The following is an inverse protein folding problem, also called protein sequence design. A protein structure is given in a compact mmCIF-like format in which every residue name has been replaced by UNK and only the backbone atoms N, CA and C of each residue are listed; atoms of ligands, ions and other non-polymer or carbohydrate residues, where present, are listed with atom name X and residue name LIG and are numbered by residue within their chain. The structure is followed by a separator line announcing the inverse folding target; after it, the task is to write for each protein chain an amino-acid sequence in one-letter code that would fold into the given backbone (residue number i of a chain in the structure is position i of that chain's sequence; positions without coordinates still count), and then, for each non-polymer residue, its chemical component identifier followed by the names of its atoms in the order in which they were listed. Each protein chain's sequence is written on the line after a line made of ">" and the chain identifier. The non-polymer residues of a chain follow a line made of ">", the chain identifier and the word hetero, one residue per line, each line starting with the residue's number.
data_IF_055598126582
#
_entry.id   IF_055598126582
#
_cell.length_a   1.000
_cell.length_b   1.000
_cell.length_c   1.000
_cell.angle_alpha   90.00
_cell.angle_beta   90.00
_cell.angle_gamma   90.00
#
_symmetry.space_group_name_H-M   'P 1'
#
loop_
_entity.id
_entity.type
_entity.pdbx_description
1 polymer ?
#
# COMPACT_ATOMS: atom_id res chain seq x y z
N UNK A 1 19.12 12.19 3.93
CA UNK A 1 18.20 12.10 2.86
C UNK A 1 17.33 10.94 3.67
N UNK A 2 16.11 11.46 3.42
CA UNK A 2 15.31 10.11 4.95
C UNK A 2 14.65 9.32 3.50
N UNK A 3 15.37 8.25 3.52
CA UNK A 3 14.92 6.88 3.00
C UNK A 3 13.76 6.92 2.82
N UNK A 4 12.29 7.45 1.95
CA UNK A 4 11.16 7.18 2.06
C UNK A 4 10.86 6.03 1.58
N UNK A 5 10.08 5.44 2.58
CA UNK A 5 9.45 3.80 2.04
C UNK A 5 8.46 4.39 0.49
N UNK A 6 8.27 3.34 -0.05
CA UNK A 6 7.72 3.24 -1.46
C UNK A 6 6.74 1.86 -0.61
N UNK A 7 5.79 2.20 -1.66
CA UNK A 7 4.90 0.64 -1.76
C UNK A 7 5.03 -0.14 -3.01
N UNK A 8 4.78 -1.22 -3.01
CA UNK A 8 4.67 -1.88 -4.14
C UNK A 8 3.55 -3.56 -4.50
N UNK A 9 3.45 -3.78 -5.21
CA UNK A 9 2.31 -4.98 -5.21
C UNK A 9 2.81 -6.25 -5.63
N UNK A 10 3.24 -7.45 -5.24
CA UNK A 10 3.64 -8.63 -5.86
C UNK A 10 2.92 -8.99 -7.14
N UNK A 11 1.55 -8.60 -7.43
CA UNK A 11 0.94 -9.01 -8.94
C UNK A 11 0.40 -7.38 -8.97
N UNK A 12 0.44 -7.06 -10.21
CA UNK A 12 -0.70 -6.51 -10.82
C UNK A 12 -1.98 -6.40 -10.64
N UNK A 13 -2.46 -7.45 -10.88
CA UNK A 13 -3.69 -7.99 -10.36
C UNK A 13 -4.01 -7.32 -8.76
N UNK A 14 -3.52 -7.29 -8.07
CA UNK A 14 -3.62 -7.11 -6.65
C UNK A 14 -3.66 -5.58 -7.13
N UNK A 15 -2.82 -5.00 -7.19
CA UNK A 15 -2.92 -3.77 -7.47
C UNK A 15 -4.00 -3.01 -8.56
N UNK A 16 -4.35 -3.81 -9.55
CA UNK A 16 -5.42 -3.25 -10.07
C UNK A 16 -6.94 -3.53 -9.59
N UNK A 17 -6.74 -4.99 -8.46
CA UNK A 17 -8.32 -4.75 -7.61
C UNK A 17 -8.03 -3.49 -6.56
N UNK A 18 -6.90 -3.14 -5.99
CA UNK A 18 -7.11 -2.22 -5.20
C UNK A 18 -7.50 -0.51 -5.67
N UNK A 19 -7.01 -0.36 -6.81
CA UNK A 19 -7.46 0.70 -7.66
C UNK A 19 -8.84 0.92 -8.09
N UNK A 20 -9.34 -0.55 -8.57
CA UNK A 20 -10.60 -0.60 -9.17
C UNK A 20 -11.68 -0.44 -7.76
N UNK A 21 -11.25 -1.17 -6.60
CA UNK A 21 -11.81 -0.56 -5.23
C UNK A 21 -11.59 1.35 -4.50
N UNK A 22 -10.76 0.92 -5.11
CA UNK A 22 -10.74 3.08 -4.54
C UNK A 22 -11.81 4.19 -5.42
N UNK A 23 -11.44 3.06 -7.04
CA UNK A 23 -12.13 4.39 -7.69
C UNK A 23 -13.66 4.04 -7.48
N UNK A 24 -14.01 2.93 -7.41
CA UNK A 24 -15.42 2.52 -6.93
C UNK A 24 -15.83 3.75 -5.65
N UNK A 25 -14.84 3.62 -5.07
CA UNK A 25 -15.54 4.62 -3.59
C UNK A 25 -15.09 6.11 -3.51
N UNK A 26 -14.16 6.30 -4.20
CA UNK A 26 -13.56 7.75 -4.19
C UNK A 26 -13.73 8.84 -5.36
N UNK A 27 -13.74 7.55 -6.63
CA UNK A 27 -13.88 7.87 -8.46
C UNK A 27 -12.33 7.99 -8.65
N UNK A 28 -12.25 7.61 -10.41
CA UNK A 28 -11.27 7.60 -10.92
C UNK A 28 -9.77 8.69 -10.81
N UNK A 29 -8.78 7.74 -10.49
CA UNK A 29 -8.12 8.83 -10.39
C UNK A 29 -6.72 8.33 -11.98
N UNK A 30 -5.92 9.81 -12.04
CA UNK A 30 -5.14 10.23 -12.42
C UNK A 30 -3.81 9.05 -12.42
N UNK A 31 -2.88 9.45 -13.59
CA UNK A 31 -1.59 9.20 -12.63
C UNK A 31 -0.55 9.52 -12.00
N UNK A 32 -1.17 10.81 -11.84
CA UNK A 32 -0.22 12.02 -10.62
C UNK A 32 -1.27 11.08 -9.07
N UNK A 33 -2.04 11.14 -9.81
CA UNK A 33 -3.02 10.65 -7.86
C UNK A 33 -2.64 9.26 -7.69
N UNK A 34 -2.55 8.74 -8.61
CA UNK A 34 -2.15 6.96 -8.31
C UNK A 34 -0.38 7.00 -7.38
N UNK A 35 0.23 8.40 -7.99
CA UNK A 35 1.50 7.92 -7.45
C UNK A 35 1.61 8.69 -6.37
N UNK A 36 0.40 9.57 -5.75
CA UNK A 36 0.34 10.61 -4.80
C UNK A 36 0.28 9.95 -3.46
N UNK A 37 -1.04 8.82 -4.18
CA UNK A 37 -2.42 7.88 -3.13
C UNK A 37 -0.90 6.52 -2.82
N UNK A 38 -0.02 5.97 -3.66
CA UNK A 38 1.13 5.23 -3.26
C UNK A 38 2.05 5.89 -2.05
N UNK A 39 2.45 7.34 -2.21
CA UNK A 39 3.49 7.54 -1.54
C UNK A 39 2.57 8.09 0.27
N UNK A 40 1.46 8.59 -0.10
CA UNK A 40 0.56 8.52 1.16
C UNK A 40 0.23 7.35 1.88
N UNK A 41 0.13 6.27 1.08
CA UNK A 41 0.25 4.84 1.83
C UNK A 41 1.19 4.39 2.08
N UNK A 42 2.67 4.56 1.58
CA UNK A 42 3.22 4.41 1.82
C UNK A 42 4.25 4.71 3.30
N UNK A 43 3.48 6.29 3.35
CA UNK A 43 3.81 6.99 4.87
C UNK A 43 2.94 6.31 6.09
N UNK A 44 1.93 6.34 5.44
CA UNK A 44 0.78 5.75 6.39
C UNK A 44 1.24 4.53 6.91
N UNK A 45 1.45 3.60 6.32
CA UNK A 45 1.96 2.11 6.68
C UNK A 45 3.11 2.42 7.34
N UNK A 46 3.79 3.19 6.99
CA UNK A 46 5.73 3.42 7.65
C UNK A 46 5.28 3.81 9.33
N UNK A 47 4.17 4.98 9.26
CA UNK A 47 3.87 5.40 10.73
C UNK A 47 3.16 4.48 11.30
N UNK A 48 2.21 3.45 10.91
CA UNK A 48 1.52 2.61 11.78
C UNK A 48 2.53 1.28 11.89
N UNK A 49 3.67 1.40 11.45
CA UNK A 49 4.60 0.07 11.21
C UNK A 49 5.61 0.84 12.72
N UNK A 50 5.60 1.70 12.57
CA UNK A 50 6.88 2.60 13.73
C UNK A 50 6.59 2.73 14.65
N UNK A 51 4.65 3.06 15.09
CA UNK A 51 4.29 3.37 15.90
C UNK A 51 3.44 1.72 17.00
N UNK A 52 3.92 0.78 15.79
CA UNK A 52 3.53 -0.66 15.91
C UNK A 52 1.96 -1.06 16.16
N UNK A 53 0.87 -0.31 15.43
CA UNK A 53 0.08 -0.25 15.46
C UNK A 53 -0.09 -1.27 14.20
N UNK A 54 0.30 -1.11 13.17
CA UNK A 54 0.40 -2.20 11.72
C UNK A 54 1.96 -2.89 11.84
N UNK A 55 1.23 -4.66 11.61
CA UNK A 55 2.21 -5.68 11.91
C UNK A 55 2.36 -6.24 9.88
N UNK A 56 3.74 -6.40 9.41
CA UNK A 56 4.04 -6.94 8.56
C UNK A 56 3.30 -8.12 8.38
N UNK A 57 2.40 -9.01 7.32
CA UNK A 57 1.85 -9.97 7.52
C UNK A 57 0.86 -10.43 7.53
N UNK A 58 -0.02 -9.04 7.92
CA UNK A 58 -1.45 -8.31 7.99
C UNK A 58 -1.78 -7.69 6.96
N UNK A 59 -3.41 -8.24 6.63
CA UNK A 59 -4.62 -6.45 5.86
C UNK A 59 -3.68 -5.70 6.35
N UNK A 60 -3.43 -4.93 5.72
CA UNK A 60 -3.58 -3.64 5.69
C UNK A 60 -4.78 -2.54 4.94
N UNK A 61 -5.40 -1.53 5.61
CA UNK A 61 -6.22 -0.89 5.17
C UNK A 61 -6.14 0.49 4.94
N UNK A 62 -6.39 1.37 4.13
CA UNK A 62 -5.83 2.38 3.84
C UNK A 62 -7.32 3.45 3.02
N UNK A 63 -7.56 4.17 4.18
CA UNK A 63 -9.21 5.06 4.08
C UNK A 63 -10.07 4.01 3.58
N UNK A 64 -10.16 3.11 4.31
CA UNK A 64 -11.22 1.87 4.49
C UNK A 64 -11.27 0.79 3.08
N UNK A 65 -10.09 0.67 2.31
CA UNK A 65 -9.84 0.51 1.54
C UNK A 65 -8.70 -0.74 1.23
N UNK A 66 -9.13 -2.08 1.07
CA UNK A 66 -8.03 -3.04 2.01
C UNK A 66 -6.63 -2.93 0.67
N UNK A 67 -5.71 -2.27 1.26
CA UNK A 67 -4.62 -2.56 0.37
C UNK A 67 -4.07 -4.00 0.00
N UNK A 68 -4.28 -4.71 1.26
CA UNK A 68 -3.74 -6.17 1.01
C UNK A 68 -2.70 -6.30 2.29
N UNK A 69 -2.60 -7.50 2.00
CA UNK A 69 -1.32 -8.18 3.37
C UNK A 69 0.08 -7.54 2.73
N UNK A 70 0.57 -6.32 4.08
CA UNK A 70 1.62 -5.63 4.08
C UNK A 70 2.72 -6.84 4.26
N UNK A 71 3.89 -6.53 3.10
CA UNK A 71 5.59 -7.56 3.77
C UNK A 71 6.20 -6.50 3.37
N UNK A 72 7.44 -6.98 3.67
CA UNK A 72 8.52 -5.13 3.69
C UNK A 72 9.83 -5.75 3.67
N UNK A 73 10.20 -5.01 2.19
CA UNK A 73 11.40 -5.55 1.56
C UNK A 73 12.61 -4.31 2.24
N UNK A 74 13.12 -5.05 3.14
CA UNK A 74 14.49 -4.48 3.43
C UNK A 74 15.85 -4.04 2.56
N UNK A 75 15.70 -5.01 1.24
CA UNK A 75 16.24 -4.67 0.39
C UNK A 75 16.37 -3.86 -0.68
N UNK A 76 15.35 -3.66 -0.39
CA UNK A 76 14.83 -2.23 -1.51
C UNK A 76 14.35 -0.88 -0.42
N UNK A 77 13.58 -1.13 0.72
CA UNK A 77 12.93 -0.08 1.38
C UNK A 77 11.78 -0.12 1.09
N UNK A 78 11.11 -1.24 0.43
CA UNK A 78 9.24 -1.26 -0.12
C UNK A 78 8.75 -1.63 0.57
N UNK A 79 7.69 -1.63 1.13
CA UNK A 79 6.28 -2.52 1.22
C UNK A 79 5.81 -2.75 0.65
N UNK A 80 5.59 -4.41 0.18
CA UNK A 80 4.34 -5.18 -1.05
C UNK A 80 3.99 -5.48 -0.42
N UNK A 81 2.54 -5.16 -1.14
CA UNK A 81 1.03 -5.62 -1.11
C UNK A 81 0.71 -6.77 -1.66
N UNK A 82 -0.02 -7.93 -1.19
CA UNK A 82 -0.57 -8.96 -1.48
C UNK A 82 -1.93 -9.16 -1.87
N UNK A 83 -2.79 -8.98 -2.37
CA UNK A 83 -4.57 -9.67 -2.01
C UNK A 83 -4.73 -10.87 -1.78
N UNK A 84 -4.06 -11.66 -1.66
CA UNK A 84 -3.87 -13.12 -1.26
C UNK A 84 -2.57 -13.44 -0.35
N UNK A 85 -3.37 -13.93 1.27
CA UNK A 85 -2.05 -14.52 2.26
C UNK A 85 -1.55 -15.92 1.36
N UNK A 86 -0.41 -15.91 0.63
CA UNK A 86 0.59 -16.93 0.30
C UNK A 86 0.60 -17.70 2.06
#
# INVERSE_FOLDING_TARGET
>A
MTEQAEIDFYLDKDEDTFLEAWENKYGELNDEQIEELYQEIAQDIELKYKSGEHQLGKLFSYKEIAVGYSDYSTFNNWFLFSSSKK
#
